data_IF_267223276910
#
_entry.id   IF_267223276910
#
_cell.length_a   1.000
_cell.length_b   1.000
_cell.length_c   1.000
_cell.angle_alpha   90.00
_cell.angle_beta   90.00
_cell.angle_gamma   90.00
#
_symmetry.space_group_name_H-M   'P 1'
#
loop_
_entity.id
_entity.type
_entity.pdbx_description
1 polymer ?
#
# COMPACT_ATOMS: atom_id res chain seq x y z
N UNK A 1 -15.52 -2.71 24.49
CA UNK A 1 -15.09 -1.62 23.54
C UNK A 1 -15.17 -1.67 21.97
N UNK A 2 -16.09 -1.56 21.10
CA UNK A 2 -16.38 -2.05 20.05
C UNK A 2 -15.02 -1.42 18.71
N UNK A 3 -14.59 -2.62 18.48
CA UNK A 3 -13.78 -1.82 17.52
C UNK A 3 -14.26 -0.95 16.17
N UNK A 4 -13.93 0.07 16.29
CA UNK A 4 -14.68 1.29 15.20
C UNK A 4 -14.98 0.16 13.30
N UNK A 5 -15.66 0.35 13.01
CA UNK A 5 -16.32 -0.19 11.65
C UNK A 5 -15.12 0.10 10.48
N UNK A 6 -14.22 -0.66 10.74
CA UNK A 6 -12.76 -0.22 9.69
C UNK A 6 -13.01 -0.64 8.81
N UNK A 7 -13.21 0.69 7.31
CA UNK A 7 -13.73 0.34 5.63
C UNK A 7 -14.50 -0.03 5.63
N UNK A 8 -15.48 0.11 4.39
CA UNK A 8 -16.71 0.39 3.88
C UNK A 8 -16.92 -0.93 3.29
N UNK A 9 -16.48 -2.08 3.69
CA UNK A 9 -17.07 -3.48 3.17
C UNK A 9 -15.89 -4.05 2.26
N UNK A 10 -14.68 -3.24 0.90
CA UNK A 10 -13.91 -3.63 0.82
C UNK A 10 -12.62 -3.41 1.01
N UNK A 11 -11.41 -3.69 0.93
CA UNK A 11 -10.38 -3.61 1.18
C UNK A 11 -9.56 -3.93 -0.49
N UNK A 12 -8.03 -3.27 -0.22
CA UNK A 12 -7.06 -3.28 -1.17
C UNK A 12 -6.67 -4.97 -1.28
N UNK A 13 -6.38 -5.56 -1.82
CA UNK A 13 -4.81 -6.67 -1.76
C UNK A 13 -3.85 -6.42 -2.34
N UNK A 14 -2.77 -6.94 -1.86
CA UNK A 14 -1.46 -6.32 -2.66
C UNK A 14 -0.41 -7.39 -2.16
N UNK A 15 -0.52 -8.38 -3.04
CA UNK A 15 -0.15 -10.06 -2.39
C UNK A 15 1.62 -9.56 -1.86
N UNK A 16 2.03 -8.40 -2.87
CA UNK A 16 3.99 -8.38 -2.42
C UNK A 16 4.26 -7.91 -1.47
N UNK A 17 3.61 -7.49 -0.79
CA UNK A 17 3.37 -6.39 0.39
C UNK A 17 2.53 -6.82 1.79
N UNK A 18 1.69 -7.59 1.72
CA UNK A 18 1.21 -7.97 2.83
C UNK A 18 1.07 -9.65 3.19
N UNK A 19 1.31 -9.84 4.14
CA UNK A 19 1.21 -11.59 4.53
C UNK A 19 -0.12 -12.12 4.33
N UNK A 20 -1.05 -11.88 4.70
CA UNK A 20 -2.50 -11.61 4.51
C UNK A 20 -3.12 -11.94 3.34
N UNK A 21 -2.76 -10.95 2.66
CA UNK A 21 -3.04 -10.41 0.94
C UNK A 21 -2.18 -11.55 0.05
N UNK A 22 -1.12 -12.35 0.50
CA UNK A 22 -0.47 -13.41 0.00
C UNK A 22 -0.90 -14.32 0.24
N UNK A 23 -1.56 -14.84 1.38
CA UNK A 23 -2.55 -16.12 1.70
C UNK A 23 -3.65 -16.02 0.70
N UNK A 24 -4.15 -14.77 0.30
CA UNK A 24 -5.27 -14.94 0.02
C UNK A 24 -5.16 -15.12 -1.87
N UNK A 25 -4.19 -14.05 -2.18
CA UNK A 25 -3.72 -14.49 -3.67
C UNK A 25 -3.47 -15.83 -4.18
N UNK A 26 -2.52 -16.67 -2.88
CA UNK A 26 -2.58 -18.47 -3.38
C UNK A 26 -3.95 -18.85 -3.51
N UNK A 27 -4.76 -18.71 -2.56
CA UNK A 27 -6.19 -19.46 -2.50
C UNK A 27 -6.98 -19.39 -4.12
N UNK A 28 -6.67 -18.07 -4.81
CA UNK A 28 -7.22 -17.58 -5.57
C UNK A 28 -6.32 -17.23 -7.13
N UNK A 29 -5.44 -17.80 -6.94
CA UNK A 29 -4.42 -17.73 -8.34
C UNK A 29 -4.13 -16.60 -8.91
N UNK A 30 -3.96 -15.47 -7.90
CA UNK A 30 -3.43 -14.39 -8.18
C UNK A 30 -1.82 -13.92 -8.48
N UNK A 31 -1.54 -13.38 -9.65
CA UNK A 31 -0.14 -12.76 -9.53
C UNK A 31 0.26 -11.98 -8.39
N UNK A 32 1.93 -12.21 -7.61
CA UNK A 32 2.47 -11.64 -7.18
C UNK A 32 3.26 -10.43 -7.28
N UNK A 33 2.47 -9.55 -7.48
CA UNK A 33 4.06 -7.64 -7.79
C UNK A 33 4.04 -7.47 -6.80
N UNK A 34 6.06 -7.43 -6.75
CA UNK A 34 6.10 -6.00 -5.73
C UNK A 34 6.74 -4.63 -6.70
N UNK A 35 6.45 -3.86 -5.97
CA UNK A 35 6.88 -2.60 -7.00
C UNK A 35 7.86 -1.76 -5.96
N UNK A 36 8.25 -2.35 -4.57
CA UNK A 36 9.14 -1.62 -3.92
C UNK A 36 10.35 -2.66 -3.96
N UNK A 37 11.34 -2.25 -4.35
CA UNK A 37 12.83 -3.04 -4.39
C UNK A 37 13.19 -3.00 -2.62
N UNK A 38 14.84 -3.33 -2.30
CA UNK A 38 15.29 -4.11 -1.43
C UNK A 38 15.55 -2.69 -0.76
N UNK A 39 15.98 -1.71 -1.53
CA UNK A 39 16.59 -0.54 -1.43
C UNK A 39 15.18 0.18 -0.60
N UNK A 40 14.44 0.02 -0.72
CA UNK A 40 12.90 0.80 -0.43
C UNK A 40 12.33 1.88 -1.18
N UNK A 41 13.19 1.93 -2.31
CA UNK A 41 12.45 2.66 -3.24
C UNK A 41 11.73 2.15 -4.53
N UNK A 42 10.69 2.71 -5.22
CA UNK A 42 9.79 2.11 -6.52
C UNK A 42 10.65 2.06 -7.81
N UNK A 43 10.16 0.72 -7.91
CA UNK A 43 10.33 -0.25 -9.27
C UNK A 43 9.47 -0.43 -9.78
N UNK A 44 9.55 -1.04 -11.01
CA UNK A 44 8.95 -1.50 -11.98
C UNK A 44 8.58 -2.37 -11.47
N UNK A 45 6.95 -2.75 -11.77
CA UNK A 45 6.11 -1.97 -12.96
C UNK A 45 4.94 -0.93 -11.69
N UNK A 46 5.48 0.02 -10.75
CA UNK A 46 4.80 1.04 -9.74
C UNK A 46 4.80 1.72 -10.89
N UNK A 47 4.91 2.13 -11.93
CA UNK A 47 4.66 3.50 -12.51
C UNK A 47 5.88 3.95 -12.85
N UNK A 48 6.53 4.30 -13.98
CA UNK A 48 7.81 5.26 -14.45
C UNK A 48 7.75 6.65 -13.87
N UNK A 49 6.54 7.20 -13.20
CA UNK A 49 7.00 8.68 -12.49
C UNK A 49 7.14 8.61 -10.53
N UNK A 50 7.37 7.17 -10.40
CA UNK A 50 7.82 7.04 -8.99
C UNK A 50 8.91 6.47 -9.16
N UNK A 51 9.77 5.51 -10.09
CA UNK A 51 10.67 4.75 -10.30
C UNK A 51 11.82 5.42 -9.51
N UNK A 52 12.58 4.80 -8.73
CA UNK A 52 13.56 5.03 -7.86
C UNK A 52 13.14 6.56 -6.43
N UNK A 53 11.57 6.47 -6.33
CA UNK A 53 11.73 7.52 -5.33
C UNK A 53 11.48 6.73 -4.20
N UNK A 54 12.08 7.73 -2.80
CA UNK A 54 11.89 6.63 -1.75
C UNK A 54 10.24 6.37 -1.04
N UNK A 55 10.08 4.98 -0.94
CA UNK A 55 8.38 4.67 -0.19
C UNK A 55 7.38 5.32 0.34
N UNK A 56 8.10 6.64 1.19
CA UNK A 56 7.39 7.54 1.95
C UNK A 56 7.01 8.65 1.54
N UNK A 57 7.65 9.10 0.51
CA UNK A 57 7.97 10.62 -0.82
C UNK A 57 6.78 10.02 -1.63
N UNK A 58 6.84 8.62 -2.22
CA UNK A 58 5.92 8.21 -3.04
C UNK A 58 4.84 7.84 -2.59
N UNK A 59 4.66 7.79 -1.72
CA UNK A 59 3.46 8.23 -0.72
C UNK A 59 2.16 9.51 -1.02
N UNK A 60 3.10 10.45 -0.51
CA UNK A 60 2.43 11.72 -0.61
C UNK A 60 2.27 12.03 -1.87
N UNK A 61 3.51 11.85 -3.12
CA UNK A 61 2.96 12.27 -4.57
C UNK A 61 1.89 11.63 -4.79
N UNK A 62 1.71 9.95 -4.84
CA UNK A 62 0.44 9.32 -4.99
C UNK A 62 -0.69 9.94 -4.49
N UNK A 63 -0.74 10.53 -2.93
CA UNK A 63 -2.06 11.01 -2.49
C UNK A 63 -2.39 12.29 -3.23
N UNK A 64 -1.13 13.45 -3.56
CA UNK A 64 -1.64 14.40 -4.51
C UNK A 64 -2.07 13.99 -5.96
N UNK A 65 -1.34 13.09 -6.73
CA UNK A 65 -2.13 12.68 -7.56
C UNK A 65 -3.37 12.33 -7.48
N UNK A 66 -3.67 11.28 -6.68
CA UNK A 66 -5.22 11.13 -6.39
C UNK A 66 -6.29 12.33 -6.10
N UNK A 67 -5.70 13.27 -5.24
CA UNK A 67 -6.53 14.56 -5.47
C UNK A 67 -6.98 15.13 -6.40
N UNK A 68 -5.78 15.53 -7.03
CA UNK A 68 -5.55 16.57 -8.80
C UNK A 68 -6.28 15.38 -9.71
N UNK A 69 -7.04 14.27 -9.25
CA UNK A 69 -7.66 13.46 -10.12
C UNK A 69 -9.36 13.48 -9.57
N UNK A 70 -9.56 13.95 -8.37
CA UNK A 70 -10.61 13.99 -7.34
C UNK A 70 -10.92 12.37 -7.51
N UNK A 71 -10.02 11.39 -7.33
CA UNK A 71 -10.38 10.08 -6.74
C UNK A 71 -10.12 9.84 -5.15
N UNK A 72 -9.41 11.31 -4.66
CA UNK A 72 -9.33 10.95 -3.35
C UNK A 72 -10.55 11.88 -2.28
N UNK A 73 -11.33 10.52 -1.46
CA UNK A 73 -12.60 10.78 -0.86
C UNK A 73 -11.95 11.83 0.38
N UNK A 74 -11.09 11.14 1.53
CA UNK A 74 -10.13 12.01 2.26
C UNK A 74 -9.09 11.14 2.77
N UNK A 75 -8.66 12.00 3.75
CA UNK A 75 -7.48 11.21 4.71
C UNK A 75 -7.52 11.40 6.10
N UNK A 76 -7.64 10.72 7.00
CA UNK A 76 -8.05 10.34 8.45
C UNK A 76 -6.51 9.59 8.92
N UNK A 77 -6.84 10.47 10.30
CA UNK A 77 -5.61 9.90 11.08
C UNK A 77 -6.33 7.95 11.85
N UNK A 78 -5.36 6.85 11.71
CA UNK A 78 -5.69 5.96 12.10
C UNK A 78 -4.36 5.44 12.80
N UNK A 79 -4.74 5.11 13.60
CA UNK A 79 -3.46 4.72 14.80
C UNK A 79 -3.21 2.90 13.83
N UNK A 80 -1.91 2.39 13.91
CA UNK A 80 -1.85 1.23 13.28
C UNK A 80 -0.44 0.56 14.20
N UNK A 81 -0.35 -0.54 14.02
CA UNK A 81 1.17 -0.97 14.81
C UNK A 81 1.87 -1.11 13.67
N UNK A 82 3.07 -0.81 13.83
CA UNK A 82 4.06 -0.67 12.75
C UNK A 82 4.79 -2.01 13.62
N UNK A 83 5.35 -2.53 12.44
CA UNK A 83 6.62 -3.57 12.83
C UNK A 83 7.90 -2.66 12.58
N UNK A 84 8.54 -3.27 13.21
CA UNK A 84 10.10 -2.26 13.35
C UNK A 84 11.11 -3.09 13.55
N UNK A 85 12.27 -3.18 12.98
CA UNK A 85 13.35 -4.13 13.03
C UNK A 85 13.93 -4.10 14.32
N UNK A 86 14.10 -5.40 14.86
CA UNK A 86 14.74 -5.50 16.44
C UNK A 86 16.06 -6.16 15.49
N UNK A 87 17.21 -6.02 15.84
CA UNK A 87 18.39 -6.52 16.15
C UNK A 87 18.71 -7.79 16.37
#
# INVERSE_FOLDING_TARGET
>A
PGDPVLSPGAVKVTPGHSPQDLALARAHGLPVLSVIGDDGTLCPPGGGWLQGVPRFEARARVVAALAQRGLLRGVQDHAMTLPLCRY
#
